data_IF_682481105339
#
_entry.id   IF_682481105339
#
_cell.length_a   1.000
_cell.length_b   1.000
_cell.length_c   1.000
_cell.angle_alpha   90.00
_cell.angle_beta   90.00
_cell.angle_gamma   90.00
#
_symmetry.space_group_name_H-M   'P 1'
#
loop_
_entity.id
_entity.type
_entity.pdbx_description
1 polymer ?
#
# COMPACT_ATOMS: atom_id res chain seq x y z
N UNK A 1 18.60 -4.63 -10.20
CA UNK A 1 17.96 -3.46 -10.00
C UNK A 1 17.17 -3.47 -8.71
N UNK A 2 17.15 -2.36 -8.00
CA UNK A 2 16.81 -2.79 -6.23
C UNK A 2 15.03 -2.43 -7.29
N UNK A 3 13.97 -3.53 -7.20
CA UNK A 3 12.70 -3.12 -7.38
C UNK A 3 12.60 -2.09 -8.15
N UNK A 4 12.96 -1.78 -9.74
CA UNK A 4 13.08 -0.78 -10.46
C UNK A 4 12.99 0.74 -9.49
N UNK A 5 13.82 0.80 -8.27
CA UNK A 5 13.60 2.03 -7.69
C UNK A 5 12.34 2.14 -6.95
N UNK A 6 11.25 1.17 -6.53
CA UNK A 6 10.13 1.41 -5.89
C UNK A 6 10.53 1.05 -4.23
N UNK A 7 9.33 1.33 -3.27
CA UNK A 7 9.83 1.22 -2.27
C UNK A 7 9.55 -0.45 -1.67
N UNK A 8 9.93 -1.33 -0.74
CA UNK A 8 10.16 -2.45 -0.36
C UNK A 8 8.90 -3.05 -0.33
N UNK A 9 7.42 -2.09 -0.04
CA UNK A 9 6.43 -2.81 -0.18
C UNK A 9 5.52 -2.14 -1.07
N UNK A 10 6.52 -1.77 -1.89
CA UNK A 10 5.25 -1.98 -3.50
C UNK A 10 5.47 -3.16 -4.69
N UNK A 11 5.45 -3.34 -5.78
CA UNK A 11 5.56 -3.87 -6.55
C UNK A 11 5.81 -2.75 -7.74
N UNK A 12 6.97 -3.26 -8.37
CA UNK A 12 7.41 -3.31 -9.73
C UNK A 12 6.89 -3.22 -10.65
N UNK A 13 6.18 -2.66 -11.83
CA UNK A 13 5.77 -3.05 -13.29
C UNK A 13 6.20 -1.65 -14.21
N UNK A 14 5.65 -2.05 -15.34
CA UNK A 14 5.83 -1.00 -16.46
C UNK A 14 4.57 -0.71 -17.19
N UNK A 15 4.70 1.00 -17.17
CA UNK A 15 3.99 1.50 -18.22
C UNK A 15 3.46 0.56 -19.48
N UNK A 16 2.33 0.65 -20.02
CA UNK A 16 2.58 -0.69 -21.16
C UNK A 16 2.92 0.47 -22.51
N UNK A 17 2.27 1.94 -22.44
CA UNK A 17 2.72 2.22 -23.51
C UNK A 17 3.81 3.30 -23.72
N UNK A 18 4.37 3.39 -22.64
CA UNK A 18 5.60 4.20 -22.32
C UNK A 18 6.98 3.68 -21.96
N UNK A 19 6.56 2.63 -21.42
CA UNK A 19 7.48 1.54 -21.19
C UNK A 19 7.79 2.15 -19.51
N UNK A 20 7.29 3.05 -19.09
CA UNK A 20 7.91 3.80 -17.65
C UNK A 20 8.05 2.91 -16.40
N UNK A 21 8.84 3.14 -15.54
CA UNK A 21 8.75 2.11 -14.37
C UNK A 21 7.44 2.78 -13.32
N UNK A 22 6.13 1.69 -13.40
CA UNK A 22 5.77 2.30 -12.33
C UNK A 22 5.31 1.34 -10.67
N UNK A 23 5.45 1.82 -9.64
CA UNK A 23 5.58 1.88 -8.47
C UNK A 23 4.07 1.31 -7.75
N UNK A 24 3.45 -0.18 -7.40
CA UNK A 24 2.12 0.26 -6.97
C UNK A 24 2.58 -0.64 -5.42
N UNK A 25 1.79 -0.03 -4.09
CA UNK A 25 1.95 -0.33 -2.95
C UNK A 25 0.92 -1.64 -3.27
N UNK A 26 1.73 -2.92 -2.54
CA UNK A 26 1.32 -4.28 -2.16
C UNK A 26 -0.24 -4.13 -1.19
N UNK A 27 -0.88 -5.12 -1.43
CA UNK A 27 -1.93 -5.52 -0.39
C UNK A 27 -1.60 -4.91 1.05
N UNK A 28 -2.85 -4.00 1.18
CA UNK A 28 -2.62 -3.75 3.08
C UNK A 28 -1.54 -2.51 3.13
N UNK A 29 -0.94 -1.60 1.81
CA UNK A 29 -0.30 -0.63 2.41
C UNK A 29 -0.35 0.46 1.42
N UNK A 30 -0.53 1.68 1.21
CA UNK A 30 -1.15 2.72 0.81
C UNK A 30 0.14 3.92 1.00
N UNK A 31 0.12 4.62 -0.68
CA UNK A 31 1.24 5.78 -1.23
C UNK A 31 1.12 6.48 0.22
N UNK A 32 1.65 6.66 1.43
CA UNK A 32 1.99 8.46 2.05
C UNK A 32 3.34 9.11 1.68
N UNK A 33 3.71 8.59 0.12
CA UNK A 33 4.79 9.61 -0.28
C UNK A 33 4.07 10.77 -1.18
N UNK A 34 5.01 12.06 -1.22
CA UNK A 34 4.80 12.98 -1.64
C UNK A 34 5.34 13.63 -3.10
N UNK A 35 4.62 13.85 -3.73
CA UNK A 35 4.62 14.06 -4.97
C UNK A 35 4.97 12.93 -5.98
N UNK A 36 6.32 12.76 -6.43
CA UNK A 36 6.72 12.06 -7.59
C UNK A 36 6.95 10.24 -6.46
N UNK A 37 7.58 10.68 -5.12
CA UNK A 37 7.59 9.20 -4.84
C UNK A 37 6.71 8.23 -3.73
N UNK A 38 6.84 7.53 -4.35
CA UNK A 38 6.06 6.35 -3.87
C UNK A 38 6.93 5.73 -2.66
N UNK A 39 5.78 5.73 -1.16
CA UNK A 39 6.03 5.30 0.15
C UNK A 39 5.15 4.50 0.50
N UNK A 40 5.46 3.03 0.32
CA UNK A 40 4.25 2.54 0.78
C UNK A 40 4.32 2.26 2.72
N UNK A 41 2.89 2.94 2.86
CA UNK A 41 3.06 2.44 4.60
C UNK A 41 1.73 1.72 4.81
N UNK A 42 1.92 0.90 5.76
CA UNK A 42 1.05 -0.09 6.08
C UNK A 42 -0.15 0.76 6.60
N UNK A 43 -1.83 0.08 6.19
CA UNK A 43 -2.94 1.17 5.72
C UNK A 43 -3.41 1.00 6.74
N UNK A 44 -3.43 0.52 7.69
CA UNK A 44 -3.83 0.77 9.60
C UNK A 44 -3.18 1.85 10.12
N UNK A 45 -2.03 1.93 10.03
CA UNK A 45 -1.51 3.18 10.49
C UNK A 45 -1.60 4.37 9.65
N UNK A 46 -2.48 4.33 8.53
CA UNK A 46 -3.04 5.40 7.55
C UNK A 46 -4.74 5.54 7.92
N UNK A 47 -5.02 6.01 8.84
CA UNK A 47 -6.22 6.72 9.03
C UNK A 47 -7.51 5.58 9.28
N UNK A 48 -6.20 4.60 10.50
CA UNK A 48 -7.20 3.61 10.29
C UNK A 48 -7.81 2.39 9.52
N UNK A 49 -6.90 2.53 8.30
CA UNK A 49 -7.18 1.74 7.20
C UNK A 49 -8.60 2.23 6.58
N UNK A 50 -9.41 3.10 6.89
CA UNK A 50 -10.44 3.53 6.80
C UNK A 50 -11.74 2.62 7.57
N UNK A 51 -11.17 2.02 8.52
CA UNK A 51 -12.20 1.60 9.33
C UNK A 51 -12.57 2.91 10.33
N UNK A 52 -13.96 2.56 10.90
CA UNK A 52 -14.74 3.02 12.31
C UNK A 52 -14.01 3.53 13.24
N UNK A 53 -14.05 4.84 13.90
CA UNK A 53 -13.05 5.03 15.10
C UNK A 53 -13.22 3.81 16.15
N UNK A 54 -14.51 3.10 16.34
CA UNK A 54 -14.52 2.18 17.26
C UNK A 54 -14.73 1.01 16.59
N UNK A 55 -13.95 0.54 15.15
CA UNK A 55 -12.98 -0.85 14.96
C UNK A 55 -11.86 -0.55 15.32
N UNK A 56 -11.47 -1.55 15.14
CA UNK A 56 -9.92 -2.48 14.98
C UNK A 56 -9.71 -2.67 13.84
N UNK A 57 -8.36 -1.88 13.21
CA UNK A 57 -7.96 -2.53 11.88
C UNK A 57 -6.84 -3.34 12.09
N UNK A 58 -7.24 -4.55 11.13
CA UNK A 58 -6.40 -5.81 11.17
C UNK A 58 -5.78 -6.15 9.32
N UNK A 59 -5.20 -7.01 8.95
CA UNK A 59 -4.80 -7.75 7.85
C UNK A 59 -5.35 -8.48 7.92
N UNK A 60 -6.12 -9.15 6.49
CA UNK A 60 -6.85 -10.78 6.45
C UNK A 60 -5.12 -11.37 6.25
N UNK A 61 -5.26 -12.39 6.67
CA UNK A 61 -4.11 -13.23 6.59
C UNK A 61 -3.48 -13.98 5.47
N UNK A 62 -4.44 -14.38 4.64
CA UNK A 62 -3.89 -14.47 3.18
C UNK A 62 -4.31 -13.90 2.01
N UNK A 63 -4.46 -12.08 2.48
CA UNK A 63 -4.05 -11.37 1.21
C UNK A 63 -4.02 -10.48 1.72
N UNK A 64 -3.23 -10.25 2.67
CA UNK A 64 -3.41 -9.16 3.58
C UNK A 64 -3.85 -7.83 2.99
N UNK A 65 -5.11 -7.81 3.21
CA UNK A 65 -6.00 -6.86 2.82
C UNK A 65 -6.67 -6.25 4.11
N UNK A 66 -6.61 -4.95 4.11
CA UNK A 66 -7.39 -3.83 5.67
C UNK A 66 -8.86 -5.27 5.52
N UNK A 67 -9.18 -5.37 7.05
CA UNK A 67 -10.01 -5.87 7.61
C UNK A 67 -10.49 -5.11 9.12
N UNK A 68 -11.50 -4.54 9.11
CA UNK A 68 -12.15 -4.13 10.17
C UNK A 68 -13.15 -4.60 10.56
N UNK A 69 -12.86 -4.95 12.56
CA UNK A 69 -13.69 -5.40 13.51
C UNK A 69 -14.05 -4.99 14.40
N UNK A 70 -15.83 -4.52 14.24
CA UNK A 70 -16.22 -3.82 15.39
C UNK A 70 -15.62 -4.21 17.39
N UNK A 71 -15.50 -3.10 17.69
CA UNK A 71 -15.35 -3.68 19.41
C UNK A 71 -15.94 -4.14 20.19
#
# INVERSE_FOLDING_TARGET
VNNGGCDSNATCSHDASTNGVVCSCKNGYVNSGTGSVIKCTDACQVNNGGCDSNATCSHDASTNGVVCSCK
#
